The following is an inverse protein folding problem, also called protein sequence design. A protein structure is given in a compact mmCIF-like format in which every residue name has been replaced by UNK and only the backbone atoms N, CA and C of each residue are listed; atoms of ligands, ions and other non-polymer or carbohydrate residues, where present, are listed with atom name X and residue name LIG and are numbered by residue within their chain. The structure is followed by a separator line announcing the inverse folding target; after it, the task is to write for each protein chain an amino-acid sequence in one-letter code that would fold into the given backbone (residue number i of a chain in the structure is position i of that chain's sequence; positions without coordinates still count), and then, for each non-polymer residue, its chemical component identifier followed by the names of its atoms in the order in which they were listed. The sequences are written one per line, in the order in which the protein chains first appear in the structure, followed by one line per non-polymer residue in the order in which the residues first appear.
data_IF_313638722716
#
_entry.id   IF_313638722716
#
_cell.length_a   1.000
_cell.length_b   1.000
_cell.length_c   1.000
_cell.angle_alpha   90.00
_cell.angle_beta   90.00
_cell.angle_gamma   90.00
#
_symmetry.space_group_name_H-M   'P 1'
#
loop_
_entity.id
_entity.type
_entity.pdbx_description
1 polymer ?
#
# COMPACT_ATOMS: atom_id res chain seq x y z
N UNK A 1 13.04 5.98 -11.14
CA UNK A 1 11.97 6.96 -10.14
C UNK A 1 12.76 7.33 -9.03
N UNK A 2 12.07 8.79 -8.60
CA UNK A 2 12.64 9.38 -7.77
C UNK A 2 11.94 8.51 -6.54
N UNK A 3 12.87 8.23 -5.17
CA UNK A 3 12.37 7.89 -4.03
C UNK A 3 11.15 8.75 -3.69
N UNK A 4 10.97 9.59 -3.60
CA UNK A 4 9.76 10.31 -2.72
C UNK A 4 8.23 9.82 -3.96
N UNK A 5 8.54 9.95 -5.25
CA UNK A 5 7.43 8.82 -5.94
C UNK A 5 7.36 7.57 -5.83
N UNK A 6 8.23 6.97 -5.49
CA UNK A 6 8.21 5.65 -5.28
C UNK A 6 6.89 5.68 -3.56
N UNK A 7 7.44 6.27 -2.50
CA UNK A 7 6.75 6.42 -1.49
C UNK A 7 5.17 6.67 -1.55
N UNK A 8 4.86 7.54 -2.49
CA UNK A 8 3.97 8.07 -3.01
C UNK A 8 3.06 7.32 -3.42
N UNK A 9 3.46 6.30 -4.29
CA UNK A 9 2.76 5.58 -5.31
C UNK A 9 2.61 4.69 -4.13
N UNK A 10 3.01 3.85 -3.23
CA UNK A 10 2.57 2.93 -1.81
C UNK A 10 1.96 3.67 -1.82
N UNK A 11 1.75 4.58 -0.79
CA UNK A 11 0.92 5.31 0.00
C UNK A 11 -0.44 5.11 -1.06
N UNK A 12 -0.50 5.86 -1.92
CA UNK A 12 -1.46 6.03 -2.82
C UNK A 12 -2.44 5.08 -2.70
N UNK A 13 -1.71 3.59 -3.38
CA UNK A 13 -2.08 2.55 -3.66
C UNK A 13 -2.74 1.79 -2.37
N UNK A 14 -2.64 2.26 -1.02
CA UNK A 14 -2.86 1.91 0.03
C UNK A 14 -4.15 2.20 0.71
N UNK A 15 -4.37 3.78 0.21
CA UNK A 15 -5.20 4.65 0.69
C UNK A 15 -6.76 4.07 -0.40
N UNK A 16 -5.87 3.84 -1.72
CA UNK A 16 -7.51 3.44 -2.48
C UNK A 16 -7.85 2.04 -1.97
N UNK A 17 -6.93 1.01 -1.38
CA UNK A 17 -7.26 -0.15 -0.72
C UNK A 17 -7.93 -0.12 0.01
N UNK A 18 -7.93 0.83 1.25
CA UNK A 18 -8.68 0.87 2.55
C UNK A 18 -9.81 1.65 2.42
N UNK A 19 -9.51 2.64 1.93
CA UNK A 19 -10.67 3.89 1.89
C UNK A 19 -11.95 3.80 1.42
N UNK A 20 -13.32 3.75 2.20
CA UNK A 20 -14.52 3.78 1.31
C UNK A 20 -14.49 4.96 0.43
N UNK A 21 -15.04 4.71 -0.57
CA UNK A 21 -15.03 5.74 -1.88
C UNK A 21 -16.49 6.22 -2.03
N UNK A 22 -17.20 7.21 -2.68
CA UNK A 22 -18.97 6.89 -2.87
C UNK A 22 -19.24 6.11 -3.78
N UNK A 23 -18.29 5.35 -4.51
CA UNK A 23 -18.27 4.61 -6.25
C UNK A 23 -18.04 2.94 -5.64
N UNK A 24 -17.10 2.72 -4.37
CA UNK A 24 -16.64 2.08 -4.14
C UNK A 24 -17.42 1.61 -2.51
N UNK A 25 -18.22 0.18 -2.88
CA UNK A 25 -18.52 -0.47 -1.56
C UNK A 25 -17.60 -1.55 -0.57
N UNK A 26 -16.71 -2.40 -1.98
CA UNK A 26 -15.57 -3.00 -1.33
C UNK A 26 -14.38 -2.56 -0.87
N UNK A 27 -14.37 -2.61 -0.04
CA UNK A 27 -12.63 -2.04 0.52
C UNK A 27 -11.99 -3.04 1.48
N UNK A 28 -10.91 -3.49 1.31
CA UNK A 28 -10.11 -4.24 1.72
C UNK A 28 -9.65 -4.01 3.13
N UNK A 29 -9.85 -4.94 4.12
CA UNK A 29 -9.80 -4.99 5.03
C UNK A 29 -8.06 -5.06 5.14
N UNK A 30 -7.08 -4.67 6.13
CA UNK A 30 -6.05 -4.22 6.65
C UNK A 30 -4.76 -5.04 6.17
N UNK A 31 -5.59 -6.13 6.77
CA UNK A 31 -4.24 -7.54 6.59
C UNK A 31 -4.53 -7.93 4.65
N UNK A 32 -5.69 -7.76 4.10
CA UNK A 32 -6.02 -7.55 2.67
C UNK A 32 -4.79 -7.19 1.98
N UNK A 33 -5.50 -5.82 1.94
CA UNK A 33 -4.31 -4.61 1.62
C UNK A 33 -2.73 -4.87 2.17
N UNK A 34 -2.11 -5.17 3.19
CA UNK A 34 -1.27 -5.84 3.22
C UNK A 34 -0.98 -6.51 2.40
N UNK A 35 -1.14 -8.04 2.14
CA UNK A 35 -1.28 -8.75 1.72
C UNK A 35 -0.88 -8.41 -0.31
N UNK A 36 -1.50 -8.07 -0.06
CA UNK A 36 -1.97 -7.11 -1.47
C UNK A 36 -0.17 -6.71 -2.18
N UNK A 37 0.19 -5.19 -1.29
CA UNK A 37 1.37 -4.92 -0.95
C UNK A 37 2.63 -5.80 -1.05
N UNK A 38 2.39 -6.58 0.09
CA UNK A 38 3.71 -7.85 -0.44
C UNK A 38 3.96 -8.60 -1.72
N UNK A 39 2.58 -9.29 -2.45
CA UNK A 39 2.02 -9.62 -3.45
C UNK A 39 3.02 -8.37 -4.92
N UNK A 40 2.82 -7.59 -4.61
CA UNK A 40 3.56 -6.47 -5.76
C UNK A 40 4.82 -6.21 -5.72
N UNK A 41 5.43 -6.74 -4.40
CA UNK A 41 6.67 -6.15 -4.05
C UNK A 41 7.70 -6.50 -5.20
N UNK A 42 8.50 -5.54 -5.37
CA UNK A 42 9.67 -5.54 -6.64
C UNK A 42 8.88 -5.90 -8.23
N UNK A 43 7.27 -5.36 -7.92
CA UNK A 43 6.76 -5.46 -9.23
C UNK A 43 6.39 -4.19 -9.86
N UNK A 44 5.54 -4.00 -9.11
CA UNK A 44 4.64 -2.10 -8.51
C UNK A 44 5.49 -1.23 -7.63
N UNK A 45 5.93 -1.94 -6.65
CA UNK A 45 6.38 -1.39 -5.63
C UNK A 45 7.81 -1.92 -5.51
N UNK A 46 8.52 -0.66 -4.89
CA UNK A 46 10.24 -0.80 -4.70
C UNK A 46 10.02 -1.76 -3.24
N UNK A 47 10.72 -3.02 -3.41
CA UNK A 47 10.83 -3.65 -2.19
C UNK A 47 11.14 -2.73 -0.80
N UNK A 48 11.98 -1.68 -0.92
CA UNK A 48 12.09 -1.07 0.19
C UNK A 48 11.57 -0.45 0.91
N UNK A 49 10.88 0.11 -0.23
CA UNK A 49 9.29 1.03 0.26
C UNK A 49 8.66 0.03 1.07
N UNK A 50 8.51 -1.01 0.71
CA UNK A 50 7.33 -1.92 1.06
C UNK A 50 8.00 -2.36 2.44
N UNK A 51 9.43 -2.80 2.49
CA UNK A 51 9.69 -3.58 3.40
C UNK A 51 9.91 -1.93 4.69
N UNK A 52 10.16 -0.83 4.95
CA UNK A 52 9.75 0.59 5.54
C UNK A 52 7.82 0.40 5.99
N UNK A 53 7.37 0.05 5.35
CA UNK A 53 5.85 0.25 5.02
C UNK A 53 5.59 -0.72 6.16
N UNK A 54 6.02 -2.10 5.87
CA UNK A 54 5.66 -2.80 6.85
C UNK A 54 6.25 -2.93 8.37
N UNK A 55 7.44 -2.07 8.69
CA UNK A 55 7.57 -1.80 9.61
C UNK A 55 6.79 -1.21 10.55
N UNK A 56 5.60 -0.57 10.05
CA UNK A 56 5.35 1.00 10.66
C UNK A 56 3.87 0.64 10.73
N UNK A 57 2.94 0.11 9.02
CA UNK A 57 1.59 -0.08 9.00
C UNK A 57 0.80 -0.60 10.30
N UNK A 58 1.62 -1.89 11.03
CA UNK A 58 0.91 -2.19 12.17
C UNK A 58 0.59 -0.90 13.36
N UNK A 59 1.74 -0.08 13.46
CA UNK A 59 1.21 0.78 14.24
C UNK A 59 0.08 1.74 14.32
N UNK A 60 -0.78 2.13 13.26
CA UNK A 60 -1.73 2.45 13.01
C UNK A 60 -2.98 1.94 13.15
#
# INVERSE_FOLDING_TARGET
IALGARIISLADAYDVMTSIRSYRKDVFSKEQAIEEVKRNSGKQFDPKVVEAFLRIVDKF
#
